data_IF_632531126894
#
_entry.id   IF_632531126894
#
_cell.length_a   1.000
_cell.length_b   1.000
_cell.length_c   1.000
_cell.angle_alpha   90.00
_cell.angle_beta   90.00
_cell.angle_gamma   90.00
#
_symmetry.space_group_name_H-M   'P 1'
#
loop_
_entity.id
_entity.type
_entity.pdbx_description
1 polymer ?
#
# COMPACT_ATOMS: atom_id res chain seq x y z
N UNK A 1 -18.12 6.02 -11.37
CA UNK A 1 -18.15 5.86 -12.64
C UNK A 1 -16.77 6.32 -13.34
N UNK A 2 -15.13 5.25 -13.41
CA UNK A 2 -14.17 6.19 -14.07
C UNK A 2 -13.98 6.43 -15.43
N UNK A 3 -15.09 7.21 -16.13
CA UNK A 3 -15.05 7.55 -17.32
C UNK A 3 -13.80 8.91 -17.19
N UNK A 4 -13.15 8.85 -18.10
CA UNK A 4 -11.93 9.61 -18.48
C UNK A 4 -10.41 9.53 -17.63
N UNK A 5 -10.41 8.73 -16.88
CA UNK A 5 -9.14 8.18 -15.66
C UNK A 5 -9.00 6.91 -16.40
N UNK A 6 -7.18 6.78 -16.52
CA UNK A 6 -6.89 5.72 -16.86
C UNK A 6 -6.73 4.72 -15.85
N UNK A 7 -7.96 3.98 -15.99
CA UNK A 7 -7.44 2.71 -15.09
C UNK A 7 -6.55 1.63 -15.02
N UNK A 8 -6.18 0.84 -14.31
CA UNK A 8 -5.24 -0.11 -14.35
C UNK A 8 -5.79 -1.58 -13.54
N UNK A 9 -6.16 -2.04 -13.79
CA UNK A 9 -6.59 -3.37 -12.71
C UNK A 9 -5.07 -4.21 -12.43
N UNK A 10 -4.74 -4.36 -11.36
CA UNK A 10 -3.50 -4.98 -11.15
C UNK A 10 -3.98 -6.42 -10.58
N UNK A 11 -3.62 -7.62 -11.06
CA UNK A 11 -3.48 -9.02 -10.42
C UNK A 11 -2.85 -9.12 -8.99
N UNK A 12 -3.40 -9.42 -7.86
CA UNK A 12 -3.07 -9.89 -6.93
C UNK A 12 -1.97 -10.82 -6.77
N UNK A 13 -0.69 -11.48 -6.85
CA UNK A 13 -0.53 -12.37 -6.91
C UNK A 13 0.54 -12.72 -5.48
N UNK A 14 0.95 -13.79 -4.66
CA UNK A 14 1.42 -13.95 -3.39
C UNK A 14 0.94 -13.81 -2.17
N UNK A 15 1.45 -14.13 -1.24
CA UNK A 15 1.15 -13.86 0.36
C UNK A 15 0.77 -12.47 0.40
N UNK A 16 -0.34 -12.42 0.81
CA UNK A 16 -0.86 -10.80 1.65
C UNK A 16 0.16 -10.12 2.66
N UNK A 17 0.31 -11.55 3.28
CA UNK A 17 1.19 -11.32 4.19
C UNK A 17 2.78 -10.71 3.82
N UNK A 18 3.06 -11.25 2.98
CA UNK A 18 4.36 -10.56 2.83
C UNK A 18 4.70 -9.56 1.52
N UNK A 19 3.36 -9.15 1.42
CA UNK A 19 3.27 -7.95 -0.10
C UNK A 19 3.32 -6.98 1.03
N UNK A 20 2.77 -7.06 2.71
CA UNK A 20 2.43 -6.11 3.57
C UNK A 20 3.62 -5.68 4.20
N UNK A 21 4.47 -6.81 4.87
CA UNK A 21 6.08 -6.08 4.72
C UNK A 21 6.42 -5.23 5.04
N UNK A 22 6.59 -4.78 3.43
CA UNK A 22 7.59 -3.55 3.20
C UNK A 22 6.79 -2.71 4.05
N UNK A 23 5.21 -2.19 3.43
CA UNK A 23 5.03 -1.26 4.32
C UNK A 23 4.88 -0.94 6.06
N UNK A 24 4.58 -2.71 6.23
CA UNK A 24 4.53 -2.73 7.70
C UNK A 24 6.13 -2.39 8.10
N UNK A 25 7.11 -2.64 7.81
CA UNK A 25 8.42 -1.59 8.33
C UNK A 25 8.45 0.02 8.19
N UNK A 26 7.84 0.12 7.02
CA UNK A 26 7.86 1.96 7.06
C UNK A 26 7.35 2.12 8.23
N UNK A 27 5.89 1.86 8.52
CA UNK A 27 5.06 2.29 9.93
C UNK A 27 6.17 1.83 11.29
N UNK A 28 6.57 1.11 11.25
CA UNK A 28 7.60 0.72 12.12
C UNK A 28 8.42 1.85 12.34
N UNK A 29 9.34 2.07 11.21
CA UNK A 29 9.91 2.81 10.94
C UNK A 29 10.19 4.59 11.25
N UNK A 30 8.30 4.84 11.45
CA UNK A 30 8.36 6.24 11.62
C UNK A 30 7.62 6.96 10.58
N UNK A 31 8.09 6.76 9.30
CA UNK A 31 7.81 7.23 7.53
C UNK A 31 6.96 7.22 7.25
N UNK A 32 5.72 6.76 7.97
CA UNK A 32 3.94 7.08 7.59
C UNK A 32 3.31 7.91 8.37
N UNK A 33 2.49 8.81 7.78
CA UNK A 33 2.03 9.95 8.40
C UNK A 33 0.37 9.99 7.84
N UNK A 34 -0.68 9.56 8.87
CA UNK A 34 -1.76 9.31 9.03
C UNK A 34 -2.75 10.76 8.75
N UNK A 35 -3.19 11.16 8.35
CA UNK A 35 -4.46 12.82 8.34
C UNK A 35 -5.43 12.31 9.04
N UNK A 36 -5.48 13.21 10.05
CA UNK A 36 -5.92 13.03 11.23
C UNK A 36 -7.75 13.28 10.85
N UNK A 37 -8.27 12.19 11.43
CA UNK A 37 -10.08 12.54 10.70
C UNK A 37 -10.62 11.37 11.81
N UNK A 38 -12.19 11.30 11.86
CA UNK A 38 -12.92 9.85 12.48
C UNK A 38 -12.56 9.02 12.21
N UNK A 39 -12.05 8.31 11.15
CA UNK A 39 -11.50 6.91 10.34
C UNK A 39 -10.51 6.54 10.95
N UNK A 40 -9.42 7.29 11.90
CA UNK A 40 -8.43 6.58 12.18
C UNK A 40 -8.53 5.78 13.12
N UNK A 41 -9.19 5.23 14.08
CA UNK A 41 -9.80 4.43 15.08
C UNK A 41 -10.30 3.36 14.53
N UNK A 42 -10.61 3.21 13.22
CA UNK A 42 -11.17 1.97 12.30
C UNK A 42 -9.70 1.61 11.49
N UNK A 43 -8.96 2.67 11.49
CA UNK A 43 -7.66 2.34 10.46
C UNK A 43 -6.62 1.91 11.10
N UNK A 44 -6.54 2.44 12.36
CA UNK A 44 -5.09 1.31 13.26
C UNK A 44 -6.14 0.52 13.88
N UNK A 45 -7.11 -0.10 14.48
CA UNK A 45 -7.93 -1.05 14.81
C UNK A 45 -7.63 -1.92 13.69
N UNK A 46 -7.31 -1.91 12.37
CA UNK A 46 -7.56 -2.77 11.55
C UNK A 46 -6.31 -3.00 11.23
N UNK A 47 -5.22 -2.35 11.51
CA UNK A 47 -3.91 -2.38 11.45
C UNK A 47 -3.11 -3.30 12.56
N UNK A 48 -3.39 -3.00 13.88
CA UNK A 48 -3.18 -3.99 14.90
C UNK A 48 -3.86 -4.80 14.48
N UNK A 49 -4.81 -5.37 14.13
CA UNK A 49 -5.57 -6.58 14.17
C UNK A 49 -5.21 -7.70 12.73
N UNK A 50 -4.19 -7.04 11.50
CA UNK A 50 -3.73 -7.37 10.64
C UNK A 50 -2.89 -8.58 11.33
N UNK A 51 -2.53 -10.22 10.87
CA UNK A 51 -3.29 -10.69 9.57
C UNK A 51 -4.40 -11.11 10.19
N UNK A 52 -5.46 -11.58 11.31
CA UNK A 52 -6.31 -12.61 11.85
C UNK A 52 -7.41 -12.16 11.78
N UNK A 53 -7.69 -11.01 11.25
CA UNK A 53 -9.11 -10.53 10.96
C UNK A 53 -9.88 -10.45 9.50
N UNK A 54 -11.00 -10.47 9.78
CA UNK A 54 -11.83 -10.00 8.38
C UNK A 54 -11.87 -8.88 7.59
N UNK A 55 -11.30 -8.18 8.11
CA UNK A 55 -11.20 -7.07 6.99
C UNK A 55 -9.57 -6.67 7.26
N UNK A 56 -9.14 -6.11 5.60
CA UNK A 56 -8.00 -5.87 5.55
C UNK A 56 -7.78 -5.30 3.78
N UNK A 57 -8.76 -4.78 4.01
CA UNK A 57 -9.04 -3.64 3.31
C UNK A 57 -8.42 -2.59 3.17
N UNK A 58 -8.15 -2.03 4.12
CA UNK A 58 -7.47 -0.99 4.34
C UNK A 58 -5.61 -1.00 4.61
N UNK A 59 -4.80 -2.15 5.08
CA UNK A 59 -4.12 -2.92 4.69
C UNK A 59 -3.43 -3.13 3.14
N UNK A 60 -4.25 -3.81 3.01
CA UNK A 60 -4.57 -4.31 1.05
C UNK A 60 -4.34 -2.56 0.23
N UNK A 61 -5.19 -1.72 0.67
CA UNK A 61 -4.94 -0.47 -0.30
C UNK A 61 -3.73 0.54 0.16
N UNK A 62 -3.38 0.41 1.15
CA UNK A 62 -2.15 1.09 1.95
C UNK A 62 -0.56 0.25 1.08
N UNK A 63 -0.79 -1.00 1.11
CA UNK A 63 0.62 -1.68 0.95
C UNK A 63 0.54 -1.57 -0.40
N UNK A 64 -0.53 -1.80 -1.10
CA UNK A 64 -0.75 -1.99 -2.63
C UNK A 64 0.20 -0.74 -3.04
N UNK A 65 -0.58 0.75 -2.79
CA UNK A 65 -0.18 1.84 -2.98
C UNK A 65 1.48 2.09 -2.84
N UNK A 66 1.70 1.63 -1.96
CA UNK A 66 3.30 2.09 -1.46
C UNK A 66 3.98 0.84 -2.31
N UNK A 67 3.89 -0.49 -2.34
CA UNK A 67 4.21 -1.09 -3.49
C UNK A 67 4.31 -0.61 -5.16
N UNK A 68 3.38 -0.06 -5.90
CA UNK A 68 3.03 0.36 -7.01
C UNK A 68 4.33 1.68 -6.98
N UNK A 69 4.27 2.87 -5.85
CA UNK A 69 5.29 3.72 -6.10
C UNK A 69 6.28 3.43 -6.28
N UNK A 70 6.59 2.51 -5.25
CA UNK A 70 8.73 1.87 -5.00
C UNK A 70 8.98 0.89 -6.46
N UNK A 71 7.72 0.69 -7.15
CA UNK A 71 8.14 0.09 -8.69
C UNK A 71 8.36 0.63 -9.12
N UNK A 72 7.35 2.34 -9.80
CA UNK A 72 7.63 3.11 -10.76
C UNK A 72 8.53 3.93 -10.61
N UNK A 73 8.99 4.11 -9.01
CA UNK A 73 10.59 5.18 -8.76
C UNK A 73 11.58 4.03 -9.15
N UNK A 74 11.80 2.64 -9.13
CA UNK A 74 12.70 1.71 -9.52
C UNK A 74 12.69 2.08 -11.46
N UNK A 75 11.34 1.46 -11.81
CA UNK A 75 11.63 2.02 -13.51
C UNK A 75 11.63 3.16 -14.06
N UNK A 76 11.46 4.07 -13.00
CA UNK A 76 12.02 5.41 -13.52
C UNK A 76 13.48 5.97 -13.70
N UNK A 77 14.12 4.85 -12.88
CA UNK A 77 15.16 4.85 -12.64
C UNK A 77 16.24 4.07 -13.56
N UNK A 78 15.82 3.33 -13.86
CA UNK A 78 16.13 1.87 -15.25
C UNK A 78 16.08 2.82 -16.30
N UNK A 79 15.22 3.85 -16.06
CA UNK A 79 15.00 4.42 -17.69
C UNK A 79 16.02 5.48 -17.53
N UNK A 80 16.16 6.13 -16.96
CA UNK A 80 17.28 7.09 -16.96
C UNK A 80 18.10 6.70 -17.00
N UNK A 81 18.98 5.70 -16.74
CA UNK A 81 20.23 4.80 -16.30
C UNK A 81 20.61 4.34 -18.02
N UNK A 82 19.36 4.11 -18.73
CA UNK A 82 20.12 3.82 -20.44
C UNK A 82 20.06 4.63 -21.56
N UNK A 83 20.07 5.74 -21.11
CA UNK A 83 20.63 6.74 -21.75
C UNK A 83 22.05 7.52 -20.99
#
# INVERSE_FOLDING_TARGET
>A
MLSGYRAKAVRETGDKEVRAEPYSAQWQAGNIDVVRGPWNEALFGEHEAFPGKAHDDSVDAGSGAFNELQSDVLERFKAMARK
#
